data_IF_581123094909
#
_entry.id   IF_581123094909
#
_cell.length_a   1.000
_cell.length_b   1.000
_cell.length_c   1.000
_cell.angle_alpha   90.00
_cell.angle_beta   90.00
_cell.angle_gamma   90.00
#
_symmetry.space_group_name_H-M   'P 1'
#
loop_
_entity.id
_entity.type
_entity.pdbx_description
1 polymer ?
#
# COMPACT_ATOMS: atom_id res chain seq x y z
N UNK A 1 -22.06 -2.31 -11.75
CA UNK A 1 -22.44 -1.76 -9.98
C UNK A 1 -21.63 -2.46 -8.85
N UNK A 2 -21.24 -0.83 -8.54
CA UNK A 2 -20.18 -0.90 -7.38
C UNK A 2 -21.41 -1.13 -6.38
N UNK A 3 -20.75 -2.75 -5.52
CA UNK A 3 -21.34 -3.25 -4.21
C UNK A 3 -20.33 -2.45 -3.36
N UNK A 4 -20.76 -0.99 -2.66
CA UNK A 4 -20.29 -0.43 -1.73
C UNK A 4 -19.98 -1.69 -0.52
N UNK A 5 -18.64 -1.99 -0.33
CA UNK A 5 -18.65 -3.31 0.77
C UNK A 5 -18.33 -1.96 2.52
N UNK A 6 -18.70 -1.02 2.40
CA UNK A 6 -19.04 -0.03 3.11
C UNK A 6 -20.05 0.93 3.29
N UNK A 7 -20.39 1.39 4.29
CA UNK A 7 -21.49 2.72 4.27
C UNK A 7 -20.05 3.96 4.62
N UNK A 8 -21.07 5.01 4.47
CA UNK A 8 -20.18 6.38 4.27
C UNK A 8 -19.76 6.59 5.77
N UNK A 9 -20.79 6.09 6.86
CA UNK A 9 -20.36 6.23 8.60
C UNK A 9 -18.76 5.82 8.98
N UNK A 10 -18.18 4.81 7.76
CA UNK A 10 -16.87 3.85 8.08
C UNK A 10 -15.37 4.69 7.77
N UNK A 11 -15.95 6.02 6.79
CA UNK A 11 -14.84 6.52 6.84
C UNK A 11 -14.30 7.87 7.67
N UNK A 12 -15.21 8.39 8.39
CA UNK A 12 -14.46 9.22 9.83
C UNK A 12 -13.63 7.76 10.65
N UNK A 13 -14.59 6.92 11.14
CA UNK A 13 -13.87 5.78 11.22
C UNK A 13 -12.26 5.53 11.57
N UNK A 14 -12.27 5.60 10.08
CA UNK A 14 -10.97 5.25 9.02
C UNK A 14 -9.71 6.24 9.18
N UNK A 15 -10.55 7.34 8.83
CA UNK A 15 -9.39 8.90 9.13
C UNK A 15 -8.90 9.19 10.25
N UNK A 16 -9.56 8.74 11.35
CA UNK A 16 -9.68 8.89 12.82
C UNK A 16 -8.39 7.73 13.24
N UNK A 17 -8.39 7.13 12.93
CA UNK A 17 -7.54 5.58 13.09
C UNK A 17 -6.30 6.15 12.47
N UNK A 18 -6.37 6.52 11.10
CA UNK A 18 -4.84 6.61 10.11
C UNK A 18 -4.42 8.25 10.80
N UNK A 19 -4.92 9.03 11.34
CA UNK A 19 -4.57 10.54 11.94
C UNK A 19 -3.54 9.74 13.01
N UNK A 20 -4.41 8.79 13.75
CA UNK A 20 -3.73 7.71 15.47
C UNK A 20 -2.28 6.99 14.99
N UNK A 21 -2.14 6.74 13.76
CA UNK A 21 -1.13 6.33 13.11
C UNK A 21 -0.22 6.57 12.88
N UNK A 22 -0.49 8.01 12.42
CA UNK A 22 1.23 9.20 12.39
C UNK A 22 1.75 8.68 10.51
N UNK A 23 1.51 7.69 9.95
CA UNK A 23 2.54 7.79 9.11
C UNK A 23 1.82 8.14 7.37
N UNK A 24 2.50 8.53 6.76
CA UNK A 24 2.07 8.80 5.43
C UNK A 24 1.12 7.45 4.56
N UNK A 25 0.25 8.02 3.86
CA UNK A 25 -0.71 7.27 3.03
C UNK A 25 0.84 6.10 2.36
N UNK A 26 1.79 6.65 1.68
CA UNK A 26 2.71 6.00 0.78
C UNK A 26 3.74 5.30 1.61
N UNK A 27 3.90 5.55 3.22
CA UNK A 27 4.75 4.76 3.94
C UNK A 27 4.05 4.05 4.99
N UNK A 28 2.49 3.40 4.59
CA UNK A 28 1.72 3.25 5.33
C UNK A 28 1.37 1.48 5.01
N UNK A 29 1.94 0.81 3.56
CA UNK A 29 0.97 -0.49 3.06
C UNK A 29 2.51 -1.55 3.79
N UNK A 30 1.66 -2.49 4.21
CA UNK A 30 2.64 -3.68 4.89
C UNK A 30 3.25 -3.21 5.99
N UNK A 31 2.68 -2.37 7.13
CA UNK A 31 2.81 -2.25 8.07
C UNK A 31 1.87 -2.88 9.14
N UNK A 32 2.72 -2.78 11.00
CA UNK A 32 1.63 -3.23 11.25
C UNK A 32 0.56 -1.61 12.20
N UNK A 33 1.20 -0.60 11.55
CA UNK A 33 -0.08 0.66 11.62
C UNK A 33 -1.43 0.22 10.53
N UNK A 34 -0.78 -0.47 9.17
CA UNK A 34 -1.84 -0.36 8.10
C UNK A 34 -2.79 -2.11 8.70
N UNK A 35 -2.39 -2.89 9.74
CA UNK A 35 -3.14 -4.10 9.97
C UNK A 35 -3.73 -3.29 11.48
N UNK A 36 -3.39 -2.14 11.65
CA UNK A 36 -3.84 -1.83 12.83
C UNK A 36 -5.37 -0.91 12.40
N UNK A 37 -5.33 -0.37 10.90
CA UNK A 37 -6.28 -0.34 10.25
C UNK A 37 -7.26 -0.93 10.17
N UNK A 38 -6.67 -2.21 9.48
CA UNK A 38 -7.56 -3.03 8.90
C UNK A 38 -8.29 -3.67 10.07
N UNK A 39 -7.65 -3.85 11.25
CA UNK A 39 -8.49 -4.10 12.56
C UNK A 39 -9.47 -3.83 12.87
N UNK A 40 -8.97 -2.33 13.03
CA UNK A 40 -10.55 -1.19 13.17
C UNK A 40 -11.56 -1.43 12.39
N UNK A 41 -11.37 -1.79 11.43
CA UNK A 41 -12.61 -1.95 9.94
C UNK A 41 -13.41 -3.36 10.38
N UNK A 42 -12.55 -4.16 10.51
CA UNK A 42 -12.83 -5.88 10.20
C UNK A 42 -12.37 -6.67 11.36
N UNK A 43 -12.36 -5.94 12.36
CA UNK A 43 -12.01 -6.66 13.85
C UNK A 43 -10.34 -7.42 13.24
N UNK A 44 -9.57 -8.08 14.89
CA UNK A 44 -8.54 -8.68 14.69
C UNK A 44 -8.58 -9.85 13.00
N UNK A 45 -8.00 -10.52 12.15
CA UNK A 45 -7.37 -10.75 11.27
C UNK A 45 -7.64 -10.39 9.97
N UNK A 46 -9.51 -9.74 10.33
CA UNK A 46 -10.21 -9.15 9.33
C UNK A 46 -11.83 -10.47 9.43
N UNK A 47 -11.79 -11.06 10.83
CA UNK A 47 -13.25 -12.13 10.82
C UNK A 47 -14.26 -11.24 10.43
N UNK A 48 -14.40 -10.07 11.02
CA UNK A 48 -15.57 -9.33 10.71
C UNK A 48 -15.79 -8.59 8.88
N UNK A 49 -14.67 -9.25 7.92
CA UNK A 49 -14.47 -8.85 6.23
C UNK A 49 -15.61 -9.92 6.01
N UNK A 50 -16.53 -9.67 4.97
CA UNK A 50 -16.93 -10.73 4.48
C UNK A 50 -16.05 -11.48 3.42
N UNK A 51 -14.79 -11.65 3.40
CA UNK A 51 -14.21 -12.44 2.63
C UNK A 51 -12.71 -11.60 3.25
N UNK A 52 -12.18 -12.07 4.15
CA UNK A 52 -10.51 -11.40 5.16
C UNK A 52 -9.75 -12.36 3.99
N UNK A 53 -9.32 -11.50 2.69
CA UNK A 53 -8.14 -11.49 1.98
C UNK A 53 -7.40 -10.48 1.81
N UNK A 54 -6.03 -11.08 1.04
CA UNK A 54 -5.28 -9.44 0.72
C UNK A 54 -6.17 -8.34 -0.25
N UNK A 55 -7.14 -8.85 -1.06
CA UNK A 55 -8.05 -7.88 -1.70
C UNK A 55 -8.83 -6.99 -1.07
N UNK A 56 -9.08 -7.42 0.03
CA UNK A 56 -9.80 -6.64 0.90
C UNK A 56 -9.05 -5.53 1.84
N UNK A 57 -7.89 -5.89 2.16
CA UNK A 57 -6.48 -4.58 2.37
C UNK A 57 -6.35 -3.80 1.46
N UNK A 58 -6.39 -4.48 0.01
CA UNK A 58 -6.15 -3.23 -1.05
C UNK A 58 -7.68 -2.42 -0.93
N UNK A 59 -8.65 -2.82 -0.46
CA UNK A 59 -9.90 -2.21 -0.53
C UNK A 59 -10.20 -0.90 0.21
N UNK A 60 -9.19 -1.53 1.52
CA UNK A 60 -8.81 -0.47 2.75
C UNK A 60 -8.28 0.71 1.99
N UNK A 61 -6.98 0.65 1.27
CA UNK A 61 -6.03 1.16 1.44
C UNK A 61 -6.91 1.96 -0.03
N UNK A 62 -7.21 1.67 -1.43
CA UNK A 62 -7.80 2.02 -2.34
C UNK A 62 -9.21 2.90 -1.90
N UNK A 63 -9.58 2.89 -0.55
CA UNK A 63 -10.71 4.01 -0.15
C UNK A 63 -9.48 5.17 0.69
N UNK A 64 -8.61 4.67 1.45
CA UNK A 64 -7.89 6.14 1.92
C UNK A 64 -7.08 6.56 0.78
N UNK A 65 -6.79 6.60 -0.22
CA UNK A 65 -6.48 7.19 -1.54
C UNK A 65 -7.57 7.70 -2.13
N UNK A 66 -8.56 7.39 -2.32
CA UNK A 66 -10.01 8.54 -2.34
C UNK A 66 -10.26 9.17 -1.57
N UNK A 67 -10.22 9.20 -0.14
CA UNK A 67 -10.28 10.02 0.62
C UNK A 67 -9.07 11.05 0.49
N UNK A 68 -8.10 10.91 0.45
CA UNK A 68 -6.73 11.27 -0.03
C UNK A 68 -7.19 12.60 -1.18
N UNK A 69 -7.64 12.07 -2.55
CA UNK A 69 -7.95 13.10 -3.55
C UNK A 69 -9.48 13.77 -2.93
N UNK A 70 -10.29 13.02 -2.32
CA UNK A 70 -11.29 13.76 -2.29
C UNK A 70 -10.89 15.01 -1.09
N UNK A 71 -9.74 14.79 -0.34
CA UNK A 71 -9.68 16.18 0.25
C UNK A 71 -9.84 15.89 2.06
N UNK A 72 -10.04 14.33 1.94
CA UNK A 72 -10.77 14.32 3.73
C UNK A 72 -10.35 13.67 4.34
N UNK A 73 -8.71 13.13 3.49
CA UNK A 73 -7.60 12.37 4.31
C UNK A 73 -6.74 13.53 4.74
N UNK A 74 -6.43 14.04 6.27
CA UNK A 74 -5.53 14.92 6.58
C UNK A 74 -3.93 14.41 6.19
N UNK A 75 -3.13 15.48 5.93
CA UNK A 75 -1.70 14.89 5.37
C UNK A 75 -0.92 15.11 6.95
N UNK A 76 -0.52 13.96 6.84
CA UNK A 76 0.49 13.20 8.15
C UNK A 76 1.84 13.81 7.37
N UNK A 77 2.32 14.88 8.17
CA UNK A 77 3.68 15.37 7.82
C UNK A 77 4.99 14.91 7.22
N UNK A 78 5.94 14.05 7.62
CA UNK A 78 7.20 13.34 7.05
C UNK A 78 6.61 11.76 7.40
N UNK A 79 7.26 11.19 6.11
CA UNK A 79 7.03 9.82 6.44
C UNK A 79 7.91 9.30 7.42
N UNK A 80 7.32 8.09 7.83
CA UNK A 80 8.45 7.68 9.46
C UNK A 80 9.79 7.45 8.95
N UNK A 81 9.83 6.39 8.18
CA UNK A 81 10.65 6.24 7.48
C UNK A 81 11.34 6.35 5.93
N UNK A 82 12.62 6.61 5.49
CA UNK A 82 13.22 6.29 4.07
C UNK A 82 13.01 4.82 3.57
N UNK A 83 12.50 5.60 2.13
CA UNK A 83 12.56 4.22 1.59
C UNK A 83 14.50 3.59 1.20
N UNK A 84 14.73 2.27 1.55
CA UNK A 84 15.78 1.94 1.45
C UNK A 84 16.87 2.41 0.02
N UNK A 85 17.81 2.57 0.02
CA UNK A 85 18.64 2.60 -0.66
C UNK A 85 19.11 1.72 -1.91
N UNK A 86 19.28 1.59 -3.18
CA UNK A 86 19.77 0.47 -3.80
C UNK A 86 20.22 1.12 -4.94
N UNK A 87 21.22 0.26 -5.46
CA UNK A 87 22.19 0.99 -6.38
C UNK A 87 21.01 1.43 -7.80
N UNK A 88 21.56 2.42 -9.16
CA UNK A 88 20.61 3.09 -9.61
C UNK A 88 20.06 2.05 -10.90
N UNK A 89 21.26 0.62 -11.16
CA UNK A 89 21.09 -0.02 -11.96
C UNK A 89 19.93 -0.84 -11.22
N UNK A 90 19.99 -0.92 -9.99
CA UNK A 90 18.17 -1.74 -9.25
C UNK A 90 17.21 -1.22 -9.90
N UNK A 91 17.27 0.86 -9.37
CA UNK A 91 16.31 1.12 -9.40
C UNK A 91 15.80 1.16 -10.90
N UNK A 92 16.42 1.07 -12.21
CA UNK A 92 15.78 1.31 -13.58
C UNK A 92 15.59 -0.87 -13.50
N UNK A 93 16.06 -1.78 -12.98
CA UNK A 93 15.36 -2.59 -13.25
C UNK A 93 14.01 -2.69 -12.60
N UNK A 94 13.84 -2.35 -11.22
CA UNK A 94 12.71 -2.55 -10.58
C UNK A 94 11.44 -1.51 -11.57
N UNK A 95 11.82 -0.68 -12.45
CA UNK A 95 10.90 0.19 -13.08
C UNK A 95 10.23 -0.65 -14.20
N UNK A 96 11.65 -1.47 -15.05
CA UNK A 96 11.29 -2.10 -15.69
C UNK A 96 10.17 -3.88 -15.27
N UNK A 97 10.72 -3.85 -14.03
CA UNK A 97 9.71 -4.95 -14.09
C UNK A 97 8.58 -4.83 -13.66
N UNK A 98 8.36 -3.55 -12.93
CA UNK A 98 6.91 -3.41 -12.66
C UNK A 98 5.75 -2.95 -14.28
N UNK A 99 6.78 -1.98 -15.00
CA UNK A 99 6.12 -1.55 -16.07
C UNK A 99 5.75 -2.54 -16.82
N UNK A 100 6.41 -3.91 -16.62
CA UNK A 100 5.71 -4.90 -17.50
C UNK A 100 4.54 -6.03 -17.18
N UNK A 101 4.40 -5.45 -15.87
CA UNK A 101 3.20 -6.52 -15.13
C UNK A 101 2.03 -5.31 -14.91
N UNK A 102 2.40 -3.79 -15.25
CA UNK A 102 1.13 -2.54 -14.44
C UNK A 102 1.04 -1.65 -15.74
N UNK A 103 1.89 -1.76 -16.87
CA UNK A 103 2.77 -0.74 -17.90
C UNK A 103 2.93 0.23 -17.26
N UNK A 104 2.37 1.05 -16.25
CA UNK A 104 2.97 2.42 -16.12
C UNK A 104 3.63 2.18 -14.20
N UNK A 105 4.48 2.88 -13.97
CA UNK A 105 4.63 2.46 -12.88
C UNK A 105 4.16 4.17 -12.26
N UNK A 106 3.44 5.27 -12.69
CA UNK A 106 2.13 5.73 -11.78
C UNK A 106 0.95 5.17 -11.43
N UNK A 107 1.03 3.80 -12.08
CA UNK A 107 -0.34 2.70 -11.87
C UNK A 107 0.03 2.02 -10.55
N UNK A 108 1.06 2.06 -10.01
CA UNK A 108 1.59 1.38 -8.80
C UNK A 108 0.54 1.32 -7.25
N UNK A 109 -0.26 1.97 -7.18
CA UNK A 109 -1.22 1.55 -6.00
C UNK A 109 -2.06 0.34 -6.51
N UNK A 110 -2.51 0.08 -7.83
CA UNK A 110 -2.85 -0.93 -8.59
C UNK A 110 -2.53 -2.57 -7.71
N UNK A 111 -1.06 -2.25 -7.71
CA UNK A 111 0.01 -3.78 -6.90
C UNK A 111 -0.43 -3.76 -5.38
N UNK A 112 -0.76 -2.76 -4.60
CA UNK A 112 -0.89 -3.22 -2.96
C UNK A 112 -1.39 -4.29 -3.09
N UNK A 113 -1.00 -5.07 -2.15
CA UNK A 113 -2.17 -6.36 -1.72
C UNK A 113 -2.72 -7.33 -2.84
N UNK A 114 -1.53 -7.23 -4.11
CA UNK A 114 -1.93 -8.21 -5.24
C UNK A 114 -0.75 -9.56 -5.56
N UNK A 115 -1.28 -10.28 -5.72
CA UNK A 115 -0.58 -11.55 -5.39
C UNK A 115 0.60 -11.14 -6.85
N UNK A 116 0.26 -10.41 -8.24
CA UNK A 116 1.25 -10.13 -8.91
C UNK A 116 2.57 -9.15 -8.32
N UNK A 117 2.39 -8.24 -6.68
CA UNK A 117 3.42 -7.49 -6.10
C UNK A 117 4.02 -8.12 -5.21
N UNK A 118 3.79 -9.83 -4.79
CA UNK A 118 4.27 -10.46 -4.49
C UNK A 118 5.05 -11.20 -4.93
N UNK A 119 5.29 -11.47 -6.39
CA UNK A 119 5.76 -11.81 -7.55
C UNK A 119 6.49 -11.38 -8.20
N UNK A 120 6.68 -9.62 -7.71
CA UNK A 120 7.88 -8.76 -8.55
C UNK A 120 9.17 -8.57 -7.17
N UNK A 121 8.36 -8.55 -6.10
CA UNK A 121 9.40 -8.78 -4.98
C UNK A 121 10.18 -9.80 -5.22
N UNK A 122 9.88 -11.03 -5.00
CA UNK A 122 10.27 -12.37 -5.26
C UNK A 122 11.32 -12.36 -6.79
N UNK A 123 10.84 -11.60 -7.63
CA UNK A 123 11.74 -11.66 -8.79
C UNK A 123 12.76 -10.80 -8.82
N UNK A 124 12.58 -9.57 -8.10
CA UNK A 124 13.48 -8.19 -7.71
C UNK A 124 14.28 -9.28 -6.83
N UNK A 125 14.33 -9.45 -6.04
CA UNK A 125 14.98 -10.28 -4.85
C UNK A 125 15.86 -10.86 -5.50
N UNK A 126 15.26 -12.03 -6.22
CA UNK A 126 15.82 -13.44 -7.01
C UNK A 126 16.94 -12.84 -8.00
N UNK A 127 16.50 -11.48 -8.69
CA UNK A 127 17.39 -11.19 -9.64
C UNK A 127 18.71 -10.49 -9.15
N UNK A 128 18.48 -9.16 -8.17
CA UNK A 128 19.77 -8.13 -7.36
C UNK A 128 20.30 -9.53 -5.97
N UNK A 129 19.92 -10.24 -5.78
CA UNK A 129 20.68 -10.66 -4.75
C UNK A 129 20.14 -9.90 -2.96
N UNK A 130 18.98 -8.83 -3.51
CA UNK A 130 18.53 -8.46 -2.36
C UNK A 130 17.54 -9.18 -1.40
N UNK A 131 17.36 -8.67 -0.11
CA UNK A 131 16.46 -9.74 0.58
C UNK A 131 15.20 -8.17 1.31
N UNK A 132 15.13 -7.54 0.31
CA UNK A 132 13.75 -6.43 0.58
C UNK A 132 12.66 -6.91 1.08
N UNK A 133 12.22 -6.63 1.93
CA UNK A 133 10.31 -6.80 2.33
C UNK A 133 9.54 -6.45 1.30
N UNK A 134 8.06 -6.59 1.46
CA UNK A 134 7.19 -5.90 0.82
C UNK A 134 7.04 -4.51 0.88
N UNK A 135 7.44 -3.58 2.20
CA UNK A 135 6.99 -2.76 2.62
C UNK A 135 8.21 -2.07 1.60
N UNK A 136 9.58 -2.51 1.84
CA UNK A 136 10.40 -1.79 1.73
C UNK A 136 10.40 -1.55 -0.16
N UNK A 137 10.09 -2.54 -0.90
CA UNK A 137 10.06 -2.47 -2.12
C UNK A 137 8.93 -1.69 -2.64
N UNK A 138 7.74 -1.39 -1.86
CA UNK A 138 6.56 -0.36 -2.22
C UNK A 138 7.59 0.99 -1.83
N UNK A 139 8.09 1.06 -0.78
CA UNK A 139 8.57 2.35 -0.16
C UNK A 139 9.62 2.82 -1.72
N UNK A 140 10.66 2.12 -2.34
CA UNK A 140 10.99 2.18 -3.83
C UNK A 140 10.22 2.71 -4.31
N UNK A 141 9.24 1.96 -5.33
CA UNK A 141 8.68 2.16 -6.30
C UNK A 141 7.71 3.30 -5.41
N UNK A 142 7.15 3.94 -4.74
CA UNK A 142 6.95 4.97 -4.27
C UNK A 142 7.21 6.29 -4.70
N UNK A 143 8.82 6.34 -4.15
CA UNK A 143 9.57 7.39 -4.53
C UNK A 143 10.18 7.23 -5.98
N UNK A 144 9.99 6.39 -7.19
CA UNK A 144 10.98 6.46 -8.41
C UNK A 144 9.35 6.67 -9.20
N UNK A 145 7.64 6.62 -8.77
CA UNK A 145 6.91 7.23 -9.71
C UNK A 145 6.64 8.82 -9.37
N UNK A 146 7.62 9.15 -8.80
CA UNK A 146 6.87 10.90 -8.30
C UNK A 146 7.92 11.58 -9.28
#
# INVERSE_FOLDING_TARGET
>A
MTDALFPINDDELLINVYQKQGRTLDDLPYTDEFETLYAAMYGPDGRDAPNPTEQTRAKVFHRLHNLRKAGKLPKLGRAKSSPPRIEPEQEQQLVAIVEEHIGQISKRDQLLYQPTFDQIVDTFNADTGLSLSPHDLWRIIAKLAK
#
